data_IF_944806266527
#
_entry.id   IF_944806266527
#
_cell.length_a   1.000
_cell.length_b   1.000
_cell.length_c   1.000
_cell.angle_alpha   90.00
_cell.angle_beta   90.00
_cell.angle_gamma   90.00
#
_symmetry.space_group_name_H-M   'P 1'
#
loop_
_entity.id
_entity.type
_entity.pdbx_description
1 polymer ?
#
# COMPACT_ATOMS: atom_id res chain seq x y z
N UNK A 1 72.97 -80.57 -31.02
CA UNK A 1 73.19 -80.04 -30.28
C UNK A 1 73.32 -78.88 -29.87
N UNK A 2 73.26 -77.75 -29.08
CA UNK A 2 72.74 -76.42 -29.30
C UNK A 2 71.80 -75.88 -29.63
N UNK A 3 70.72 -75.98 -28.29
CA UNK A 3 69.57 -75.09 -28.07
C UNK A 3 69.88 -74.21 -27.04
N UNK A 4 70.77 -73.57 -26.70
CA UNK A 4 71.11 -73.06 -25.30
C UNK A 4 70.95 -71.72 -25.57
N UNK A 5 70.15 -70.98 -26.47
CA UNK A 5 69.74 -69.60 -25.79
C UNK A 5 68.47 -68.77 -25.93
N UNK A 6 67.41 -69.52 -26.18
CA UNK A 6 66.23 -68.72 -25.67
C UNK A 6 65.70 -68.46 -24.01
N UNK A 7 66.48 -68.68 -23.33
CA UNK A 7 66.19 -68.39 -22.23
C UNK A 7 66.50 -67.22 -21.18
N UNK A 8 66.77 -66.25 -21.90
CA UNK A 8 67.53 -64.93 -21.58
C UNK A 8 66.83 -63.74 -21.76
N UNK A 9 66.37 -63.72 -23.33
CA UNK A 9 65.45 -62.95 -23.63
C UNK A 9 64.12 -62.77 -23.18
N UNK A 10 63.38 -63.99 -22.76
CA UNK A 10 61.59 -64.04 -21.87
C UNK A 10 62.19 -63.83 -20.35
N UNK A 11 63.18 -63.84 -19.73
CA UNK A 11 63.00 -63.64 -19.06
C UNK A 11 63.13 -62.35 -18.20
N UNK A 12 63.86 -61.26 -19.08
CA UNK A 12 64.16 -59.58 -18.94
C UNK A 12 62.26 -59.08 -19.66
N UNK A 13 61.80 -59.40 -20.97
CA UNK A 13 60.81 -59.40 -21.18
C UNK A 13 59.59 -59.04 -20.02
N UNK A 14 59.51 -60.23 -19.31
CA UNK A 14 58.35 -60.53 -18.14
C UNK A 14 58.77 -59.88 -17.27
N UNK A 15 60.22 -59.35 -17.34
CA UNK A 15 60.37 -58.30 -15.77
C UNK A 15 60.25 -56.86 -15.89
N UNK A 16 60.20 -56.42 -17.48
CA UNK A 16 59.38 -55.18 -18.32
C UNK A 16 58.05 -55.23 -17.96
N UNK A 17 57.56 -56.07 -18.50
CA UNK A 17 55.69 -56.16 -17.78
C UNK A 17 55.09 -56.00 -16.87
N UNK A 18 56.21 -57.12 -16.30
CA UNK A 18 55.93 -56.97 -14.33
C UNK A 18 55.99 -55.44 -13.90
N UNK A 19 57.17 -54.57 -14.17
CA UNK A 19 57.50 -53.49 -13.79
C UNK A 19 56.73 -52.48 -14.49
N UNK A 20 56.17 -52.70 -15.81
CA UNK A 20 54.85 -51.88 -16.40
C UNK A 20 53.86 -51.96 -15.57
N UNK A 21 52.72 -52.98 -15.17
CA UNK A 21 51.71 -53.34 -14.34
C UNK A 21 51.81 -52.95 -12.97
N UNK A 22 53.12 -53.17 -12.11
CA UNK A 22 53.11 -52.41 -10.71
C UNK A 22 53.23 -51.07 -10.92
N UNK A 23 53.99 -50.16 -11.76
CA UNK A 23 53.89 -48.78 -12.04
C UNK A 23 52.68 -48.30 -12.14
N UNK A 24 52.12 -49.14 -13.24
CA UNK A 24 50.67 -48.51 -13.37
C UNK A 24 49.14 -48.72 -12.46
N UNK A 25 49.76 -50.00 -11.14
CA UNK A 25 49.04 -49.52 -9.89
C UNK A 25 49.08 -49.01 -9.16
N UNK A 26 50.43 -48.69 -9.08
CA UNK A 26 50.89 -47.61 -7.82
C UNK A 26 50.37 -46.14 -8.38
N UNK A 27 50.42 -45.60 -9.80
CA UNK A 27 49.92 -44.65 -9.87
C UNK A 27 48.73 -44.33 -10.54
N UNK A 28 47.49 -45.22 -10.54
CA UNK A 28 46.47 -45.49 -10.46
C UNK A 28 46.27 -45.42 -8.56
N UNK A 29 46.56 -46.09 -7.68
CA UNK A 29 46.10 -45.87 -6.10
C UNK A 29 46.57 -44.73 -5.92
N UNK A 30 47.99 -43.75 -6.07
CA UNK A 30 47.78 -42.51 -5.56
C UNK A 30 47.05 -41.57 -6.48
N UNK A 31 46.77 -41.71 -7.50
CA UNK A 31 45.50 -40.65 -8.34
C UNK A 31 44.36 -41.26 -6.98
N UNK A 32 43.42 -42.21 -7.19
CA UNK A 32 42.43 -42.90 -6.60
C UNK A 32 42.44 -42.26 -4.85
N UNK A 33 43.28 -42.49 -4.36
CA UNK A 33 43.49 -42.01 -3.34
C UNK A 33 43.33 -40.58 -2.87
N UNK A 34 43.95 -39.67 -3.37
CA UNK A 34 44.00 -38.23 -3.04
C UNK A 34 42.56 -37.81 -4.40
N UNK A 35 41.76 -38.40 -4.96
CA UNK A 35 40.88 -38.07 -5.61
C UNK A 35 39.33 -38.27 -4.94
N UNK A 36 39.96 -39.49 -4.14
CA UNK A 36 38.32 -39.81 -2.93
C UNK A 36 38.41 -38.63 -1.97
N UNK A 37 39.57 -38.72 -1.35
CA UNK A 37 39.64 -37.47 -0.37
C UNK A 37 38.99 -35.99 -0.63
N UNK A 38 39.28 -35.76 -1.68
CA UNK A 38 38.95 -34.58 -2.50
C UNK A 38 37.81 -34.52 -2.94
N UNK A 39 36.94 -35.24 -3.51
CA UNK A 39 35.47 -35.41 -3.89
C UNK A 39 34.82 -35.34 -2.50
N UNK A 40 34.94 -36.35 -1.58
CA UNK A 40 34.23 -36.41 -0.05
C UNK A 40 34.05 -35.17 0.36
N UNK A 41 35.59 -33.99 0.06
CA UNK A 41 35.54 -32.77 0.94
C UNK A 41 34.24 -32.00 -0.12
N UNK A 42 34.40 -32.04 -1.32
CA UNK A 42 33.76 -31.19 -1.74
C UNK A 42 31.96 -31.92 -2.16
N UNK A 43 32.10 -33.15 -2.09
CA UNK A 43 30.44 -33.39 -1.60
C UNK A 43 29.81 -32.72 -0.72
N UNK A 44 30.72 -32.95 0.86
CA UNK A 44 30.27 -32.01 2.21
C UNK A 44 30.38 -30.41 2.05
N UNK A 45 31.11 -30.05 0.99
CA UNK A 45 31.24 -28.62 0.88
C UNK A 45 29.83 -28.47 0.26
N UNK A 46 29.53 -28.92 -0.64
CA UNK A 46 28.41 -28.45 -1.55
C UNK A 46 26.98 -29.17 -0.62
N UNK A 47 27.30 -30.18 0.22
CA UNK A 47 25.75 -30.56 1.08
C UNK A 47 26.12 -29.58 2.08
N UNK A 48 26.92 -28.49 2.96
CA UNK A 48 26.87 -27.44 3.56
C UNK A 48 26.34 -26.50 3.06
N UNK A 49 26.93 -26.05 1.61
CA UNK A 49 26.11 -24.68 0.84
C UNK A 49 24.68 -25.05 0.63
N UNK A 50 24.31 -26.40 0.43
CA UNK A 50 23.24 -26.97 -0.20
C UNK A 50 21.90 -26.61 1.21
N UNK A 51 22.54 -26.74 2.23
CA UNK A 51 22.37 -26.25 3.59
C UNK A 51 21.58 -24.78 3.58
N UNK A 52 22.80 -24.27 3.61
CA UNK A 52 22.86 -23.14 3.77
C UNK A 52 22.17 -22.13 2.51
N UNK A 53 21.83 -22.22 1.54
CA UNK A 53 20.91 -21.94 0.36
C UNK A 53 19.59 -22.32 0.67
N UNK A 54 19.25 -23.34 1.24
CA UNK A 54 17.74 -23.89 1.67
C UNK A 54 17.53 -23.36 2.99
N UNK A 55 18.26 -22.96 3.82
CA UNK A 55 18.11 -21.81 5.21
C UNK A 55 17.63 -20.43 4.80
N UNK A 56 18.38 -20.23 3.79
CA UNK A 56 18.32 -18.73 3.05
C UNK A 56 16.80 -18.89 2.43
N UNK A 57 16.74 -19.42 1.23
CA UNK A 57 15.02 -19.74 0.94
C UNK A 57 14.13 -19.19 1.57
N UNK A 58 13.70 -20.66 2.73
CA UNK A 58 13.18 -20.95 3.92
C UNK A 58 13.23 -19.50 4.58
N UNK A 59 14.18 -18.77 5.05
CA UNK A 59 14.02 -17.59 5.84
C UNK A 59 13.34 -16.27 4.51
N UNK A 60 13.95 -16.18 3.74
CA UNK A 60 13.39 -15.12 2.43
C UNK A 60 11.94 -15.61 2.17
N UNK A 61 11.55 -17.02 2.37
CA UNK A 61 10.07 -17.30 2.06
C UNK A 61 9.05 -16.84 3.42
N UNK A 62 9.72 -17.18 4.60
CA UNK A 62 9.18 -16.67 5.80
C UNK A 62 9.04 -15.04 5.93
N UNK A 63 9.79 -14.29 5.38
CA UNK A 63 10.11 -12.88 5.39
C UNK A 63 9.10 -12.05 4.49
N UNK A 64 8.91 -12.79 2.92
CA UNK A 64 7.96 -12.82 2.15
C UNK A 64 6.74 -12.88 2.42
N UNK A 65 6.18 -14.04 3.23
CA UNK A 65 4.98 -14.32 4.01
C UNK A 65 4.38 -13.04 5.09
N UNK A 66 5.34 -12.93 5.75
CA UNK A 66 5.51 -11.57 7.03
C UNK A 66 5.42 -10.63 6.07
N UNK A 67 6.08 -10.28 5.06
CA UNK A 67 5.35 -8.15 4.51
C UNK A 67 3.61 -8.93 3.86
N UNK A 68 3.65 -9.72 3.63
CA UNK A 68 2.11 -10.21 2.75
C UNK A 68 1.15 -9.52 4.02
N UNK A 69 0.95 -9.95 5.51
CA UNK A 69 0.36 -10.12 6.41
C UNK A 69 0.01 -8.45 6.57
N UNK A 70 -1.91 -8.17 6.45
CA UNK A 70 -2.07 -7.33 7.36
C UNK A 70 -1.87 -6.74 9.00
N UNK A 71 -1.16 -5.67 9.28
CA UNK A 71 -0.91 -5.67 10.54
C UNK A 71 -2.00 -4.61 11.29
N UNK A 72 -2.54 -4.93 12.68
CA UNK A 72 -3.27 -3.99 13.42
C UNK A 72 -2.40 -3.48 13.87
N UNK A 73 -2.77 -1.55 13.50
CA UNK A 73 -1.76 -0.65 14.41
C UNK A 73 -2.38 -0.15 15.11
N UNK A 74 -3.62 -0.42 16.22
CA UNK A 74 -4.61 0.54 16.74
C UNK A 74 -3.86 1.11 17.90
N UNK A 75 -2.61 1.55 17.56
CA UNK A 75 -2.11 2.38 18.91
C UNK A 75 -2.53 3.22 19.30
N UNK A 76 -2.04 4.46 20.28
CA UNK A 76 -2.92 5.28 20.87
C UNK A 76 -2.65 6.87 20.03
N UNK A 77 -1.16 6.44 19.66
CA UNK A 77 -0.79 8.02 19.15
C UNK A 77 -0.64 7.69 17.96
N UNK A 78 -1.31 6.35 17.06
CA UNK A 78 -1.99 5.96 15.35
C UNK A 78 -3.27 6.50 15.33
N UNK A 79 -4.01 6.21 16.88
CA UNK A 79 -5.84 7.31 16.54
C UNK A 79 -5.37 8.02 16.66
N UNK A 80 -4.50 8.98 17.24
CA UNK A 80 -3.92 10.51 17.24
C UNK A 80 -4.13 11.05 15.99
N UNK A 81 -2.97 10.49 15.37
CA UNK A 81 -2.49 10.71 14.02
C UNK A 81 -3.41 10.91 13.30
N UNK A 82 -4.68 9.81 12.96
CA UNK A 82 -5.54 9.52 11.57
C UNK A 82 -6.45 10.63 12.49
N UNK A 83 -7.01 10.86 13.97
CA UNK A 83 -8.23 11.09 14.50
C UNK A 83 -8.24 12.98 13.50
N UNK A 84 -6.57 13.44 13.53
CA UNK A 84 -6.25 14.57 12.77
C UNK A 84 -6.28 14.52 11.44
N UNK A 85 -6.20 13.39 10.85
CA UNK A 85 -6.21 13.24 9.25
C UNK A 85 -7.43 13.64 9.30
N UNK A 86 -8.41 12.87 9.70
CA UNK A 86 -10.20 12.49 9.44
C UNK A 86 -10.59 14.14 9.94
N UNK A 87 -10.74 15.14 10.86
CA UNK A 87 -11.03 15.91 10.86
C UNK A 87 -10.63 17.51 10.95
N UNK A 88 -9.40 17.17 10.49
CA UNK A 88 -8.66 18.81 9.71
C UNK A 88 -8.42 18.77 8.21
N UNK A 89 -8.14 17.49 7.86
CA UNK A 89 -7.96 17.57 6.11
C UNK A 89 -8.56 16.93 5.44
N UNK A 90 -9.85 15.77 5.81
CA UNK A 90 -10.19 15.33 5.03
C UNK A 90 -11.31 15.03 5.16
N UNK A 91 -11.95 16.81 6.25
CA UNK A 91 -13.47 15.92 6.98
C UNK A 91 -14.53 16.93 5.91
N UNK A 92 -14.19 18.02 4.93
CA UNK A 92 -15.08 18.40 3.90
C UNK A 92 -15.52 16.86 3.17
N UNK A 93 -14.34 16.44 2.91
CA UNK A 93 -14.37 15.59 1.75
C UNK A 93 -15.48 13.59 2.50
N UNK A 94 -14.73 13.72 3.46
CA UNK A 94 -15.49 12.53 4.11
C UNK A 94 -17.10 13.04 4.33
N UNK A 95 -17.18 14.21 4.70
CA UNK A 95 -18.76 14.97 5.00
C UNK A 95 -19.51 14.39 3.81
N UNK A 96 -19.20 14.86 2.77
CA UNK A 96 -19.76 14.47 1.88
C UNK A 96 -19.60 13.07 0.90
N UNK A 97 -18.98 12.42 1.23
CA UNK A 97 -18.69 10.63 0.65
C UNK A 97 -19.75 10.21 1.84
N UNK A 98 -20.05 10.77 3.47
CA UNK A 98 -20.91 9.83 3.98
C UNK A 98 -22.09 10.13 4.07
N UNK A 99 -22.53 11.56 3.47
CA UNK A 99 -23.89 12.01 3.01
C UNK A 99 -24.68 11.29 1.94
N UNK A 100 -23.66 10.70 0.96
CA UNK A 100 -24.13 10.28 -0.09
C UNK A 100 -24.27 8.81 0.10
N UNK A 101 -23.68 7.93 0.97
CA UNK A 101 -23.64 6.78 1.08
C UNK A 101 -23.02 5.96 0.12
N UNK A 102 -21.74 6.58 -0.40
CA UNK A 102 -21.30 6.10 -1.17
C UNK A 102 -20.68 4.49 -1.14
N UNK A 103 -21.21 3.84 -1.24
CA UNK A 103 -21.17 2.35 -0.76
C UNK A 103 -21.07 1.51 -1.81
N UNK A 104 -20.17 1.06 -1.88
CA UNK A 104 -19.95 -0.17 -3.28
C UNK A 104 -18.35 -0.49 -3.00
N UNK A 105 -18.55 -1.60 -1.81
CA UNK A 105 -17.68 -2.40 -1.59
C UNK A 105 -16.69 -2.59 -2.30
N UNK A 106 -17.20 -2.67 -4.03
CA UNK A 106 -15.84 -3.05 -4.77
C UNK A 106 -16.12 -2.04 -6.15
N UNK A 107 -16.43 -0.47 -6.26
CA UNK A 107 -16.32 0.28 -7.36
C UNK A 107 -15.56 1.31 -6.84
N UNK A 108 -14.22 1.81 -7.91
CA UNK A 108 -14.13 3.21 -7.99
C UNK A 108 -14.92 4.01 -7.79
N UNK A 109 -14.80 5.20 -7.23
CA UNK A 109 -15.36 6.89 -7.31
C UNK A 109 -15.25 6.76 -8.87
N UNK A 110 -16.85 7.38 -9.06
CA UNK A 110 -17.04 7.86 -10.72
C UNK A 110 -16.28 9.20 -10.63
N UNK A 111 -16.11 9.84 -11.77
CA UNK A 111 -15.11 11.12 -12.10
C UNK A 111 -16.53 12.45 -11.72
N UNK A 112 -18.06 11.79 -11.70
CA UNK A 112 -18.66 12.80 -11.22
C UNK A 112 -18.26 13.01 -9.67
N UNK A 113 -19.02 11.87 -9.04
CA UNK A 113 -18.53 11.69 -7.89
C UNK A 113 -17.24 12.19 -7.20
N UNK A 114 -16.15 12.16 -7.93
CA UNK A 114 -14.93 12.58 -7.63
C UNK A 114 -15.06 13.64 -7.40
N UNK A 115 -15.63 14.54 -8.67
CA UNK A 115 -15.60 16.05 -9.18
C UNK A 115 -16.33 16.37 -7.82
N UNK A 116 -17.36 16.33 -7.76
CA UNK A 116 -18.40 16.69 -6.51
C UNK A 116 -17.98 16.58 -4.73
N UNK A 117 -17.11 15.77 -4.36
CA UNK A 117 -16.11 15.14 -3.20
C UNK A 117 -14.92 16.24 -3.57
N UNK A 118 -14.34 16.42 -4.47
CA UNK A 118 -13.66 17.79 -4.66
C UNK A 118 -13.92 18.57 -5.02
N UNK A 119 -14.86 18.81 -4.95
CA UNK A 119 -15.56 20.33 -5.31
C UNK A 119 -16.00 20.93 -3.65
N UNK A 120 -16.67 20.04 -2.92
CA UNK A 120 -16.56 20.22 -1.76
C UNK A 120 -15.10 20.39 -0.27
N UNK A 121 -14.10 19.51 -0.88
CA UNK A 121 -13.00 20.31 -0.58
C UNK A 121 -12.31 21.07 -0.90
N UNK A 122 -12.37 21.33 -2.33
CA UNK A 122 -11.67 23.18 -2.86
C UNK A 122 -12.66 24.34 -2.07
N UNK A 123 -13.25 24.02 -1.57
CA UNK A 123 -14.88 25.02 -0.99
C UNK A 123 -13.95 25.85 0.39
N UNK A 124 -13.23 24.71 1.01
CA UNK A 124 -12.17 25.64 2.43
C UNK A 124 -11.38 25.42 2.46
N UNK A 125 -10.64 24.82 0.89
CA UNK A 125 -8.69 25.52 0.70
C UNK A 125 -8.86 26.47 -0.07
N UNK A 126 -9.39 26.47 -0.90
CA UNK A 126 -9.22 27.39 -1.67
C UNK A 126 -9.94 29.04 -1.67
N UNK A 127 -9.08 30.17 -1.82
CA UNK A 127 -9.37 31.42 -1.13
C UNK A 127 -10.14 31.47 -2.61
N UNK A 128 -11.12 32.32 -2.01
CA UNK A 128 -12.65 32.74 -3.15
C UNK A 128 -12.50 33.29 -4.57
N UNK A 129 -10.94 33.38 -5.07
CA UNK A 129 -10.72 33.69 -6.26
C UNK A 129 -10.84 33.31 -7.64
N UNK A 130 -10.79 31.71 -6.89
CA UNK A 130 -10.75 30.64 -7.66
C UNK A 130 -11.63 30.02 -8.81
N UNK A 131 -13.17 30.54 -7.98
CA UNK A 131 -14.76 30.16 -8.10
C UNK A 131 -15.52 31.35 -9.14
N UNK A 132 -15.88 31.57 -9.96
CA UNK A 132 -16.77 32.28 -10.81
C UNK A 132 -17.89 31.83 -10.54
N UNK A 133 -18.70 33.12 -10.28
CA UNK A 133 -20.32 33.08 -10.15
C UNK A 133 -21.20 32.37 -11.30
N UNK A 134 -22.05 31.71 -11.40
CA UNK A 134 -22.54 31.37 -12.33
C UNK A 134 -23.60 32.58 -13.10
N UNK A 135 -23.64 32.88 -14.21
CA UNK A 135 -24.62 33.98 -14.71
C UNK A 135 -25.76 33.37 -14.65
N UNK A 136 -26.04 31.65 -15.37
CA UNK A 136 -27.27 30.99 -15.78
C UNK A 136 -28.14 30.75 -14.35
N UNK A 137 -27.46 30.79 -13.43
CA UNK A 137 -28.25 30.20 -11.72
C UNK A 137 -27.36 31.66 -10.98
N UNK A 138 -27.84 32.83 -10.61
CA UNK A 138 -26.73 33.58 -9.84
C UNK A 138 -27.19 33.39 -8.42
N UNK A 139 -27.18 31.72 -8.17
CA UNK A 139 -27.01 31.50 -6.61
C UNK A 139 -25.69 31.58 -6.44
N UNK A 140 -25.39 31.73 -4.71
CA UNK A 140 -24.56 32.07 -4.00
C UNK A 140 -23.42 30.72 -4.01
N UNK A 141 -24.50 29.68 -4.35
CA UNK A 141 -23.89 28.41 -3.70
C UNK A 141 -23.70 27.21 -5.53
N UNK A 142 -24.00 28.06 -6.34
CA UNK A 142 -23.62 27.74 -7.36
C UNK A 142 -22.21 28.07 -7.94
N UNK A 143 -21.37 27.76 -7.77
CA UNK A 143 -19.72 27.87 -8.63
C UNK A 143 -19.04 27.22 -9.63
N UNK A 144 -18.75 28.15 -10.49
CA UNK A 144 -17.26 27.36 -11.57
C UNK A 144 -16.10 27.94 -11.18
N UNK A 145 -15.59 26.54 -11.60
CA UNK A 145 -14.14 26.37 -11.47
C UNK A 145 -13.42 25.54 -12.41
N UNK A 146 -12.33 26.52 -12.96
CA UNK A 146 -11.48 25.45 -14.29
C UNK A 146 -11.38 23.99 -13.49
N UNK A 147 -11.84 23.27 -14.39
CA UNK A 147 -10.99 21.62 -14.23
C UNK A 147 -9.69 21.57 -13.86
N UNK A 148 -8.54 22.07 -14.64
CA UNK A 148 -7.16 22.08 -14.55
C UNK A 148 -6.91 22.65 -13.06
N UNK A 149 -7.71 23.47 -12.34
CA UNK A 149 -7.86 23.83 -11.45
C UNK A 149 -8.14 23.29 -10.40
N UNK A 150 -9.06 22.62 -10.52
CA UNK A 150 -9.56 21.74 -9.72
C UNK A 150 -9.05 19.87 -9.29
N UNK A 151 -8.85 19.55 -10.50
CA UNK A 151 -7.54 18.56 -10.96
C UNK A 151 -6.62 18.30 -9.58
N UNK A 152 -5.90 19.54 -9.32
CA UNK A 152 -4.79 19.75 -8.51
C UNK A 152 -5.36 19.07 -7.11
N UNK A 153 -6.40 19.60 -6.91
CA UNK A 153 -7.07 18.97 -5.56
C UNK A 153 -7.63 17.62 -5.87
N UNK A 154 -8.29 17.29 -6.85
CA UNK A 154 -8.60 15.70 -6.88
C UNK A 154 -7.06 15.12 -7.08
N UNK A 155 -5.86 15.58 -7.61
CA UNK A 155 -4.79 14.77 -7.60
C UNK A 155 -4.02 14.57 -6.12
N UNK A 156 -4.58 15.76 -4.89
CA UNK A 156 -3.46 15.83 -4.07
C UNK A 156 -4.73 15.01 -3.17
N UNK A 157 -6.36 14.80 -3.22
CA UNK A 157 -7.45 14.30 -2.25
C UNK A 157 -7.19 12.50 -2.81
N UNK A 158 -7.45 12.23 -4.17
CA UNK A 158 -7.63 10.80 -4.59
C UNK A 158 -6.70 10.25 -5.19
N UNK A 159 -5.87 11.09 -5.75
CA UNK A 159 -4.21 10.45 -6.46
C UNK A 159 -4.52 10.19 -7.56
N UNK A 160 -5.75 10.73 -8.30
CA UNK A 160 -6.29 11.41 -9.98
C UNK A 160 -6.66 12.14 -10.36
N UNK A 161 -6.43 12.55 -11.14
CA UNK A 161 -7.34 13.67 -11.97
C UNK A 161 -8.95 13.09 -12.37
N UNK A 162 -9.94 13.83 -12.28
CA UNK A 162 -10.98 13.60 -13.00
C UNK A 162 -11.18 13.88 -14.77
N UNK A 163 -11.57 12.69 -15.35
CA UNK A 163 -11.66 13.08 -16.72
C UNK A 163 -12.73 13.74 -17.36
N UNK A 164 -12.29 14.53 -18.05
CA UNK A 164 -13.33 15.30 -18.70
C UNK A 164 -14.87 14.59 -19.72
N UNK A 165 -13.79 13.62 -20.15
CA UNK A 165 -14.52 12.76 -21.07
C UNK A 165 -15.97 11.97 -20.62
N UNK A 166 -15.73 11.75 -19.48
CA UNK A 166 -16.75 10.77 -18.33
C UNK A 166 -17.56 11.96 -17.36
N UNK A 167 -17.75 13.10 -17.93
CA UNK A 167 -18.39 14.25 -17.56
C UNK A 167 -19.36 14.42 -18.34
N UNK A 168 -20.99 14.56 -17.72
CA UNK A 168 -21.82 14.62 -18.36
C UNK A 168 -21.77 16.76 -18.86
N UNK A 169 -22.60 16.97 -19.73
CA UNK A 169 -22.78 17.94 -20.48
C UNK A 169 -23.62 18.83 -19.57
N UNK A 170 -24.25 18.46 -18.52
CA UNK A 170 -24.79 19.09 -17.29
C UNK A 170 -23.98 20.25 -16.73
N UNK A 171 -22.82 19.03 -16.19
CA UNK A 171 -21.39 19.60 -15.45
C UNK A 171 -20.48 20.14 -16.13
N UNK A 172 -20.14 19.94 -17.18
CA UNK A 172 -19.40 20.41 -17.98
C UNK A 172 -19.40 21.46 -19.11
N UNK A 173 -19.06 22.85 -18.56
CA UNK A 173 -19.80 23.85 -19.18
C UNK A 173 -18.06 24.51 -20.64
N UNK A 174 -18.76 25.10 -21.45
CA UNK A 174 -17.80 25.70 -22.48
C UNK A 174 -16.43 26.35 -21.36
N UNK A 175 -15.66 26.33 -22.21
CA UNK A 175 -14.10 26.72 -21.57
C UNK A 175 -13.48 26.04 -20.56
N UNK A 176 -13.70 24.77 -20.34
CA UNK A 176 -12.99 23.81 -19.39
C UNK A 176 -13.46 23.86 -18.05
N UNK A 177 -14.58 24.36 -18.03
CA UNK A 177 -14.85 24.87 -16.45
C UNK A 177 -16.43 24.18 -16.09
N UNK A 178 -16.12 23.57 -14.58
CA UNK A 178 -17.04 22.93 -14.34
C UNK A 178 -18.04 23.31 -13.17
N UNK A 179 -19.42 23.08 -13.30
CA UNK A 179 -19.91 23.78 -12.37
C UNK A 179 -20.08 22.59 -11.17
N UNK A 180 -19.60 23.34 -9.63
CA UNK A 180 -20.12 22.99 -7.89
C UNK A 180 -20.81 23.57 -7.73
N UNK A 181 -21.67 22.55 -7.16
CA UNK A 181 -23.45 23.01 -6.87
C UNK A 181 -23.65 22.46 -5.27
N UNK A 182 -22.93 23.35 -4.64
CA UNK A 182 -23.49 23.43 -2.92
C UNK A 182 -24.64 24.14 -2.17
N UNK A 183 -25.98 23.45 -3.30
CA UNK A 183 -27.43 24.12 -2.57
C UNK A 183 -27.85 22.49 -1.96
N UNK A 184 -27.44 21.68 -1.98
CA UNK A 184 -27.19 20.32 -1.03
C UNK A 184 -27.04 20.43 0.36
N UNK A 185 -27.65 20.66 0.91
CA UNK A 185 -27.56 21.03 2.77
C UNK A 185 -26.97 19.24 2.90
N UNK A 186 -25.40 19.25 3.20
CA UNK A 186 -25.15 18.10 3.45
C UNK A 186 -25.68 18.47 5.37
N UNK A 187 -25.95 17.26 5.35
CA UNK A 187 -26.04 17.05 7.27
C UNK A 187 -24.47 17.18 7.52
N UNK A 188 -24.44 18.25 8.86
CA UNK A 188 -23.44 18.56 9.30
C UNK A 188 -23.21 17.62 10.56
N UNK A 189 -22.20 16.68 9.72
CA UNK A 189 -21.32 15.80 10.57
C UNK A 189 -20.61 15.97 11.50
N UNK A 190 -20.73 15.45 12.86
CA UNK A 190 -20.04 15.51 13.96
C UNK A 190 -18.89 15.24 13.95
N UNK A 191 -17.86 15.34 14.80
CA UNK A 191 -16.44 14.98 14.62
C UNK A 191 -16.20 13.58 14.27
N UNK A 192 -15.19 13.07 13.49
CA UNK A 192 -15.20 11.47 13.14
C UNK A 192 -13.91 10.91 14.45
N UNK A 193 -14.41 9.64 14.37
CA UNK A 193 -13.26 8.96 15.47
C UNK A 193 -12.74 7.68 15.09
N UNK A 194 -11.69 7.84 14.63
CA UNK A 194 -11.00 6.24 14.54
C UNK A 194 -10.98 5.71 15.75
N UNK A 195 -11.31 3.86 15.27
CA UNK A 195 -11.46 2.70 16.30
C UNK A 195 -10.85 1.87 15.83
N UNK A 196 -10.16 2.04 14.59
CA UNK A 196 -9.43 0.68 13.89
C UNK A 196 -8.40 0.99 13.11
N UNK A 197 -6.73 0.68 13.01
CA UNK A 197 -6.35 0.90 11.68
C UNK A 197 -5.62 -0.71 11.00
N UNK A 198 -5.19 -0.65 10.23
CA UNK A 198 -4.90 -1.92 9.90
C UNK A 198 -4.19 -1.71 8.57
N UNK A 199 -2.65 -1.64 8.51
CA UNK A 199 -1.80 -1.75 7.47
C UNK A 199 -1.80 -2.70 6.49
N UNK A 200 -2.35 -2.82 5.67
CA UNK A 200 -2.30 -3.62 4.27
C UNK A 200 -1.31 -3.17 3.41
N UNK A 201 0.22 -4.36 4.19
CA UNK A 201 1.56 -4.27 2.99
C UNK A 201 1.50 -4.23 2.19
N UNK A 202 1.36 -5.37 1.91
CA UNK A 202 0.91 -6.03 0.32
C UNK A 202 0.45 -4.85 -0.73
N UNK A 203 -0.74 -4.52 -0.36
CA UNK A 203 -1.44 -3.21 -1.32
C UNK A 203 -0.55 -1.82 -0.90
N UNK A 204 -0.11 -1.58 0.38
CA UNK A 204 0.30 -0.05 0.67
C UNK A 204 -0.72 0.76 0.99
N UNK A 205 -1.31 -0.22 1.94
CA UNK A 205 -2.90 0.64 2.12
C UNK A 205 -3.24 0.38 3.36
N UNK A 206 -4.03 1.77 3.97
CA UNK A 206 -4.40 1.90 5.36
C UNK A 206 -5.88 1.75 5.25
N UNK A 207 -6.50 0.59 5.92
CA UNK A 207 -7.69 0.44 6.39
C UNK A 207 -8.33 1.53 7.68
N UNK A 208 -8.77 2.03 7.82
CA UNK A 208 -8.85 3.22 9.06
C UNK A 208 -10.37 2.77 9.48
N UNK A 209 -11.13 2.44 10.28
CA UNK A 209 -12.43 2.00 10.38
C UNK A 209 -12.31 3.19 11.56
N UNK A 210 -13.86 4.30 11.19
CA UNK A 210 -13.81 5.33 12.04
C UNK A 210 -15.02 5.61 12.23
N UNK A 211 -16.06 6.25 13.52
CA UNK A 211 -17.23 6.19 13.91
C UNK A 211 -17.72 7.96 13.36
N UNK A 212 -18.72 8.10 12.93
CA UNK A 212 -19.31 9.32 12.94
C UNK A 212 -19.81 9.99 14.16
N UNK A 213 -19.80 11.06 14.48
CA UNK A 213 -19.99 10.85 16.43
C UNK A 213 -21.26 12.12 16.31
N UNK A 214 -22.46 11.67 15.75
CA UNK A 214 -22.84 13.35 16.34
C UNK A 214 -23.93 13.10 17.44
N UNK A 215 -23.26 13.62 18.42
CA UNK A 215 -24.27 14.04 19.31
C UNK A 215 -25.27 15.45 20.48
N UNK A 216 -24.72 16.21 19.25
CA UNK A 216 -25.04 17.78 19.79
C UNK A 216 -26.29 18.12 19.04
N UNK A 217 -27.12 18.68 19.83
CA UNK A 217 -28.54 19.55 19.20
C UNK A 217 -28.34 20.64 18.65
N UNK A 218 -26.78 21.63 18.52
CA UNK A 218 -26.43 22.63 18.30
C UNK A 218 -25.26 23.01 17.94
N UNK A 219 -25.39 24.19 16.93
CA UNK A 219 -23.81 24.46 16.57
C UNK A 219 -22.48 24.65 17.38
N UNK A 220 -22.94 25.71 18.64
CA UNK A 220 -22.65 26.09 19.71
C UNK A 220 -21.86 25.19 20.53
N UNK A 221 -22.80 23.91 20.60
CA UNK A 221 -21.82 22.99 21.04
C UNK A 221 -20.77 21.96 20.05
N UNK A 222 -20.99 21.79 18.80
CA UNK A 222 -20.08 21.49 18.28
C UNK A 222 -18.79 22.64 18.18
N UNK A 223 -18.53 23.71 18.05
CA UNK A 223 -17.39 24.84 17.68
C UNK A 223 -17.04 24.53 19.25
N UNK A 224 -18.09 25.09 20.85
CA UNK A 224 -17.05 24.66 21.35
C UNK A 224 -16.49 23.24 22.07
N UNK A 225 -16.59 21.97 21.84
CA UNK A 225 -16.44 21.17 21.19
C UNK A 225 -14.75 21.03 20.60
N UNK A 226 -15.07 21.35 19.40
CA UNK A 226 -13.40 21.53 18.40
C UNK A 226 -12.79 22.32 18.96
N UNK A 227 -13.05 23.96 19.63
CA UNK A 227 -12.12 24.60 20.80
C UNK A 227 -11.66 23.94 21.68
N UNK A 228 -12.17 22.63 22.64
CA UNK A 228 -12.08 22.38 23.33
C UNK A 228 -10.97 20.62 23.26
N UNK A 229 -11.01 20.64 21.57
CA UNK A 229 -10.51 19.75 21.55
C UNK A 229 -9.23 20.24 20.38
N UNK A 230 -8.18 20.75 21.05
CA UNK A 230 -6.60 20.66 21.36
C UNK A 230 -6.23 19.36 21.07
N UNK A 231 -6.51 18.94 19.36
CA UNK A 231 -5.04 18.20 18.99
C UNK A 231 -4.73 16.76 19.81
N UNK A 232 -4.56 16.68 20.82
CA UNK A 232 -4.03 16.01 21.84
C UNK A 232 -4.71 14.97 22.41
N UNK A 233 -5.59 14.68 22.69
CA UNK A 233 -6.78 13.91 23.32
C UNK A 233 -8.06 12.90 23.10
N UNK A 234 -7.60 11.67 22.85
CA UNK A 234 -8.70 10.67 23.62
C UNK A 234 -10.06 11.01 24.00
N UNK A 235 -10.64 10.94 22.49
CA UNK A 235 -11.95 11.86 22.65
C UNK A 235 -12.77 10.66 23.38
N UNK A 236 -13.09 10.17 24.98
CA UNK A 236 -14.09 9.10 25.53
C UNK A 236 -15.40 9.60 25.79
N UNK A 237 -16.38 8.37 24.54
CA UNK A 237 -17.65 8.23 24.18
C UNK A 237 -18.65 8.61 25.21
N UNK A 238 -18.40 8.81 26.59
CA UNK A 238 -19.57 8.51 27.09
C UNK A 238 -20.55 9.11 27.43
N UNK A 239 -20.29 10.59 26.73
CA UNK A 239 -21.47 11.20 26.35
C UNK A 239 -22.32 11.55 24.89
N UNK A 240 -21.71 10.57 23.83
CA UNK A 240 -21.94 11.06 22.37
C UNK A 240 -22.57 9.66 21.81
N UNK A 241 -23.39 10.13 20.66
CA UNK A 241 -24.38 8.75 20.17
C UNK A 241 -22.94 8.77 18.66
N UNK A 242 -23.16 7.65 18.27
CA UNK A 242 -22.62 7.20 16.61
C UNK A 242 -23.73 7.27 15.87
N UNK A 243 -23.78 7.76 14.95
CA UNK A 243 -24.60 8.17 13.29
C UNK A 243 -24.15 7.45 12.72
N UNK A 244 -23.26 7.17 12.56
CA UNK A 244 -22.62 6.37 11.43
C UNK A 244 -21.24 5.69 11.82
N UNK A 245 -20.86 4.27 10.85
CA UNK A 245 -19.64 3.85 11.29
C UNK A 245 -19.23 3.26 9.74
N UNK A 246 -18.01 3.82 9.65
CA UNK A 246 -17.55 3.61 7.98
C UNK A 246 -15.74 2.86 8.04
N UNK A 247 -15.27 3.04 6.72
CA UNK A 247 -13.91 2.15 6.93
C UNK A 247 -13.65 3.01 5.20
N UNK A 248 -12.32 3.84 5.74
CA UNK A 248 -11.77 4.57 4.79
C UNK A 248 -10.62 3.50 4.21
N UNK A 249 -10.42 3.47 3.00
CA UNK A 249 -9.11 3.05 2.38
C UNK A 249 -8.35 3.77 2.09
N UNK A 250 -6.83 4.19 2.58
CA UNK A 250 -6.10 5.35 1.79
C UNK A 250 -4.70 4.47 1.55
N UNK A 251 -4.11 5.49 0.47
CA UNK A 251 -2.76 4.98 0.33
C UNK A 251 -1.73 6.24 1.20
N UNK A 252 -0.56 5.93 1.38
CA UNK A 252 0.03 6.71 2.00
C UNK A 252 1.26 7.00 0.86
N UNK A 253 1.19 8.46 0.70
CA UNK A 253 2.04 9.62 -0.02
C UNK A 253 2.95 10.14 0.50
N UNK A 254 4.16 10.66 -0.57
CA UNK A 254 5.07 11.68 0.66
C UNK A 254 4.57 12.80 1.01
N UNK A 255 3.70 13.54 0.41
CA UNK A 255 3.16 14.67 0.95
C UNK A 255 1.82 14.64 1.14
N UNK A 256 1.36 13.18 2.15
CA UNK A 256 -0.21 13.24 2.88
C UNK A 256 -0.82 11.82 2.52
N UNK A 257 -2.23 11.87 1.59
CA UNK A 257 -2.34 10.74 2.11
C UNK A 257 -3.61 10.85 0.82
N UNK A 258 -4.15 9.57 0.07
CA UNK A 258 -5.11 9.59 -0.98
C UNK A 258 -6.02 8.45 -0.25
N UNK A 259 -7.24 9.33 -0.93
CA UNK A 259 -8.48 8.23 -0.23
C UNK A 259 -8.69 7.44 -1.42
N UNK A 260 -8.55 6.14 -1.52
CA UNK A 260 -9.11 4.80 -2.40
C UNK A 260 -10.84 4.59 -2.00
N UNK A 261 -10.92 4.65 -0.85
CA UNK A 261 -12.46 4.05 -0.79
C UNK A 261 -13.28 4.32 0.49
N UNK A 262 -14.31 4.82 0.36
CA UNK A 262 -14.71 4.66 1.83
C UNK A 262 -16.17 4.31 1.86
N UNK A 263 -16.65 3.47 2.71
CA UNK A 263 -17.49 2.41 2.97
C UNK A 263 -18.31 2.51 4.01
N UNK A 264 -19.53 2.41 4.01
CA UNK A 264 -20.20 2.37 5.57
C UNK A 264 -19.99 1.35 6.12
N UNK A 265 -20.00 0.94 7.26
CA UNK A 265 -20.16 -0.34 8.07
C UNK A 265 -21.49 -0.97 8.52
#
# INVERSE_FOLDING_TARGET
MDDKHDNKSFTIILCLLIGLLVGALGTYYVVSSGHESKVKELERKLDEKTEELTKLNEDNAKKEEESKKSVDMTSDDTKKEYNKLLNKELKSVLTYLNDKDMTRADKELTDEELLKATCYYAKNEVKDASFEETKETPSKNVKLIKLEELNKYAKKVFGREIDKEKLGSAVLKSDNKVTCDFNEKLEESGPYKVTKIIHNKEKDQYEVNYDDVSGYKTEKDIKGLLDKLNLDDYFDYKDSYITGRYQLTLRKTNDGYHILNNKKL
#
